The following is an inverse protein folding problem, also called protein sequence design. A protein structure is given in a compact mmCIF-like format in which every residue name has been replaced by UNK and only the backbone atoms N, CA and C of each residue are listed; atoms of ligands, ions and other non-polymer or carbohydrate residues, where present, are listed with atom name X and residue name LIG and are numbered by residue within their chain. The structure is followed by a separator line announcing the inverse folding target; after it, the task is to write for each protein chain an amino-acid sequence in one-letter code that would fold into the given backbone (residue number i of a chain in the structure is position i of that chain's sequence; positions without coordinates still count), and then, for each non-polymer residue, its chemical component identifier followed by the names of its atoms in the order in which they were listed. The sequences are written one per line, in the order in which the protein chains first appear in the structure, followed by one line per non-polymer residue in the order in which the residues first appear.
data_IF_967121949340
#
_entry.id   IF_967121949340
#
_cell.length_a   1.000
_cell.length_b   1.000
_cell.length_c   1.000
_cell.angle_alpha   90.00
_cell.angle_beta   90.00
_cell.angle_gamma   90.00
#
_symmetry.space_group_name_H-M   'P 1'
#
loop_
_entity.id
_entity.type
_entity.pdbx_description
1 polymer ?
#
# COMPACT_ATOMS: atom_id res chain seq x y z
N UNK A 1 24.79 22.23 16.68
CA UNK A 1 23.17 21.29 17.11
C UNK A 1 24.03 20.17 17.79
N UNK A 2 23.28 19.73 18.97
CA UNK A 2 24.23 18.78 19.69
C UNK A 2 23.45 17.51 20.19
N UNK A 3 23.17 16.90 19.23
CA UNK A 3 21.82 15.50 19.07
C UNK A 3 21.88 14.52 20.64
N UNK A 4 20.44 14.63 21.33
CA UNK A 4 21.03 13.92 22.21
C UNK A 4 21.13 12.78 22.46
N UNK A 5 21.47 12.03 23.39
CA UNK A 5 22.02 10.81 23.87
C UNK A 5 21.15 9.39 23.59
N UNK A 6 19.71 9.66 23.63
CA UNK A 6 18.80 8.74 22.97
C UNK A 6 18.57 8.42 21.69
N UNK A 7 19.21 10.09 21.09
CA UNK A 7 19.11 10.66 19.63
C UNK A 7 20.12 10.01 18.71
N UNK A 8 21.06 9.35 19.64
CA UNK A 8 22.08 8.83 18.70
C UNK A 8 21.91 8.41 17.02
N UNK A 9 22.26 8.73 15.95
CA UNK A 9 22.24 8.36 14.42
C UNK A 9 21.72 7.32 14.51
N UNK A 10 20.72 6.57 14.69
CA UNK A 10 20.65 5.08 14.66
C UNK A 10 21.32 4.63 13.84
N UNK A 11 22.65 3.38 13.76
CA UNK A 11 22.61 3.30 12.95
C UNK A 11 21.98 2.17 12.10
N UNK A 12 22.08 2.56 10.53
CA UNK A 12 21.49 1.74 9.65
C UNK A 12 21.83 0.12 9.88
N UNK A 13 20.72 -0.73 10.06
CA UNK A 13 21.26 -2.42 10.23
C UNK A 13 21.29 -3.18 11.88
N UNK A 14 20.98 -2.33 12.38
CA UNK A 14 20.60 -3.00 13.75
C UNK A 14 19.59 -3.71 14.33
N UNK A 15 18.56 -4.35 12.97
CA UNK A 15 17.70 -5.16 12.46
C UNK A 15 17.87 -6.00 11.57
N UNK A 16 19.42 -5.92 11.03
CA UNK A 16 19.84 -6.92 10.18
C UNK A 16 19.77 -8.72 10.64
N UNK A 17 20.02 -8.23 12.12
CA UNK A 17 20.93 -9.47 12.67
C UNK A 17 19.71 -9.53 13.89
N UNK A 18 18.60 -10.42 13.18
CA UNK A 18 17.88 -11.10 14.10
C UNK A 18 16.16 -11.35 13.28
N UNK A 19 15.57 -12.15 14.02
CA UNK A 19 14.22 -12.89 13.09
C UNK A 19 13.50 -12.11 12.23
N UNK A 20 13.32 -10.62 12.79
CA UNK A 20 12.38 -9.90 12.18
C UNK A 20 13.81 -9.21 10.70
N UNK A 21 14.95 -8.77 10.87
CA UNK A 21 15.60 -8.88 9.79
C UNK A 21 15.71 -9.86 8.41
N UNK A 22 15.88 -11.16 9.33
CA UNK A 22 16.24 -12.67 8.60
C UNK A 22 14.60 -12.27 7.57
N UNK A 23 13.47 -12.24 8.25
CA UNK A 23 12.43 -12.36 7.20
C UNK A 23 12.25 -11.18 6.33
N UNK A 24 12.52 -10.17 6.81
CA UNK A 24 12.22 -8.65 5.83
C UNK A 24 13.34 -9.17 4.25
N UNK A 25 14.48 -9.95 5.20
CA UNK A 25 15.43 -9.99 3.80
C UNK A 25 15.11 -11.27 2.54
N UNK A 26 14.47 -12.08 3.21
CA UNK A 26 13.54 -13.49 2.64
C UNK A 26 11.99 -12.69 1.85
N UNK A 27 11.57 -11.71 2.51
CA UNK A 27 10.97 -10.85 1.49
C UNK A 27 11.10 -10.41 0.75
N UNK A 28 11.89 -9.74 0.65
CA UNK A 28 12.79 -9.21 0.02
C UNK A 28 13.53 -9.93 -1.40
N UNK A 29 14.02 -10.71 -1.08
CA UNK A 29 14.35 -12.28 -2.05
C UNK A 29 13.69 -12.61 -3.18
N UNK A 30 12.20 -12.84 -2.17
CA UNK A 30 10.93 -13.32 -3.02
C UNK A 30 10.39 -12.63 -4.22
N UNK A 31 10.64 -10.83 -3.61
CA UNK A 31 10.15 -10.46 -4.54
C UNK A 31 10.92 -10.07 -5.61
N UNK A 32 12.37 -10.10 -5.51
CA UNK A 32 12.94 -9.68 -6.47
C UNK A 32 13.22 -11.02 -7.45
N UNK A 33 13.03 -12.17 -6.91
CA UNK A 33 13.02 -13.78 -7.91
C UNK A 33 11.64 -13.65 -8.63
N UNK A 34 10.92 -12.78 -7.96
CA UNK A 34 9.65 -13.16 -9.41
C UNK A 34 9.79 -11.91 -10.25
N UNK A 35 10.12 -10.76 -9.56
CA UNK A 35 10.27 -10.11 -10.87
C UNK A 35 11.75 -10.09 -11.81
N UNK A 36 13.09 -10.86 -11.46
CA UNK A 36 13.71 -11.98 -12.28
C UNK A 36 12.61 -12.72 -13.33
N UNK A 37 12.24 -13.61 -12.71
CA UNK A 37 11.31 -14.75 -14.01
C UNK A 37 10.05 -13.50 -14.94
N UNK A 38 9.44 -12.70 -14.00
CA UNK A 38 8.96 -11.81 -15.04
C UNK A 38 9.30 -11.18 -16.24
N UNK A 39 10.82 -10.53 -16.24
CA UNK A 39 11.82 -9.88 -16.80
C UNK A 39 11.60 -10.95 -18.15
N UNK A 40 12.68 -12.06 -17.25
CA UNK A 40 12.64 -12.93 -18.24
C UNK A 40 11.78 -13.46 -19.16
N UNK A 41 10.54 -13.83 -18.52
CA UNK A 41 9.71 -14.76 -19.33
C UNK A 41 8.77 -13.34 -20.72
N UNK A 42 8.78 -12.28 -20.26
CA UNK A 42 8.45 -11.04 -21.15
C UNK A 42 9.50 -10.93 -22.31
N UNK A 43 10.72 -11.66 -22.52
CA UNK A 43 11.58 -11.71 -23.56
C UNK A 43 11.35 -12.97 -24.12
N UNK A 44 10.46 -13.33 -23.61
CA UNK A 44 10.28 -15.13 -24.27
C UNK A 44 9.29 -14.71 -25.20
N UNK A 45 9.44 -15.76 -26.66
CA UNK A 45 8.50 -15.92 -27.38
C UNK A 45 7.37 -16.74 -26.58
N UNK A 46 6.41 -16.65 -26.53
CA UNK A 46 5.30 -17.00 -25.81
C UNK A 46 4.69 -18.18 -26.15
N UNK A 47 4.74 -19.62 -26.03
CA UNK A 47 4.40 -21.03 -26.22
C UNK A 47 3.29 -21.45 -25.68
N UNK A 48 3.28 -20.70 -24.27
CA UNK A 48 2.19 -21.36 -22.91
C UNK A 48 1.23 -20.09 -23.00
N UNK A 49 0.49 -19.60 -23.28
CA UNK A 49 -0.27 -18.33 -22.61
C UNK A 49 -1.65 -19.76 -21.57
N UNK A 50 -1.09 -19.97 -20.69
CA UNK A 50 -2.07 -20.12 -19.33
C UNK A 50 -2.26 -19.15 -18.59
N UNK A 51 -2.90 -18.01 -18.86
CA UNK A 51 -3.42 -16.98 -17.81
C UNK A 51 -4.28 -17.25 -17.39
N UNK A 52 -3.81 -18.28 -15.99
CA UNK A 52 -5.11 -18.62 -14.42
C UNK A 52 -5.34 -17.14 -14.54
N UNK A 53 -6.55 -16.81 -14.65
CA UNK A 53 -7.76 -16.24 -14.05
C UNK A 53 -7.21 -15.63 -12.69
N UNK A 54 -7.41 -13.97 -12.99
CA UNK A 54 -6.44 -13.20 -11.18
C UNK A 54 -5.94 -12.61 -11.07
N UNK A 55 -5.52 -11.75 -12.45
CA UNK A 55 -4.13 -10.94 -12.04
C UNK A 55 -4.75 -9.76 -11.71
N UNK A 56 -5.64 -9.46 -10.62
CA UNK A 56 -6.27 -8.33 -9.84
C UNK A 56 -4.31 -7.70 -9.32
N UNK A 57 -3.92 -6.69 -9.92
CA UNK A 57 -3.17 -6.09 -9.83
C UNK A 57 -2.68 -5.70 -8.46
N UNK A 58 -1.90 -6.35 -7.91
CA UNK A 58 -1.57 -6.75 -6.23
C UNK A 58 -0.85 -5.15 -5.72
N UNK A 59 -1.88 -4.23 -6.21
CA UNK A 59 -1.65 -2.70 -5.76
C UNK A 59 -2.24 -3.34 -3.79
N UNK A 60 -1.71 -3.16 -2.98
CA UNK A 60 -1.93 -3.33 -1.54
C UNK A 60 -3.13 -2.51 -1.51
N UNK A 61 -4.33 -2.87 -0.68
CA UNK A 61 -5.87 -2.49 -0.51
C UNK A 61 -5.62 -0.98 -0.07
N UNK A 62 -4.79 -0.49 0.39
CA UNK A 62 -4.47 0.53 0.78
C UNK A 62 -4.27 2.04 -0.38
N UNK A 63 -3.82 1.40 -1.76
CA UNK A 63 -3.66 2.00 -2.73
C UNK A 63 -4.92 1.86 -3.99
N UNK A 64 -5.76 1.19 -3.48
CA UNK A 64 -7.08 0.98 -4.33
C UNK A 64 -8.08 2.04 -4.06
N UNK A 65 -8.33 3.39 -4.64
CA UNK A 65 -9.09 4.51 -4.49
C UNK A 65 -10.48 3.85 -4.42
N UNK A 66 -11.28 3.96 -3.11
CA UNK A 66 -12.52 3.63 -3.08
C UNK A 66 -13.52 4.15 -3.58
N UNK A 67 -13.80 3.44 -4.92
CA UNK A 67 -14.58 4.16 -5.85
C UNK A 67 -16.47 3.64 -5.31
N UNK A 68 -16.74 3.44 -4.17
CA UNK A 68 -18.18 3.07 -3.72
C UNK A 68 -18.53 4.04 -2.72
N UNK A 69 -17.86 5.24 -2.63
CA UNK A 69 -18.75 6.04 -1.00
C UNK A 69 -18.88 7.07 -1.61
N UNK A 70 -20.02 7.35 -2.85
CA UNK A 70 -20.74 8.35 -2.81
C UNK A 70 -22.48 8.53 -1.85
N UNK A 71 -21.43 8.60 -0.54
CA UNK A 71 -22.44 8.99 0.36
C UNK A 71 -23.26 10.42 0.22
N UNK A 72 -24.71 10.60 -0.37
CA UNK A 72 -25.05 11.82 -0.89
C UNK A 72 -24.88 12.62 0.90
N UNK A 73 -24.31 14.17 0.29
CA UNK A 73 -23.63 14.82 1.04
C UNK A 73 -25.31 15.60 1.54
N UNK A 74 -25.57 15.43 2.82
CA UNK A 74 -27.24 15.61 3.30
C UNK A 74 -27.59 17.08 3.43
N UNK A 75 -28.40 17.35 2.39
CA UNK A 75 -28.73 18.93 2.48
C UNK A 75 -29.40 19.62 3.47
N UNK A 76 -28.18 19.98 3.88
CA UNK A 76 -28.70 20.93 5.02
C UNK A 76 -30.18 21.97 4.50
N UNK A 77 -31.31 21.96 5.34
CA UNK A 77 -32.35 22.27 5.27
C UNK A 77 -32.65 23.50 6.53
N UNK A 78 -32.33 24.68 6.14
CA UNK A 78 -32.53 25.55 6.76
C UNK A 78 -34.16 25.48 7.33
N UNK A 79 -33.83 25.57 8.52
CA UNK A 79 -35.28 25.70 9.47
C UNK A 79 -36.00 27.00 9.37
N UNK A 80 -37.27 27.02 8.91
CA UNK A 80 -37.78 28.37 8.59
C UNK A 80 -37.79 28.64 10.25
N UNK A 81 -37.70 29.88 10.20
CA UNK A 81 -37.73 30.58 11.48
C UNK A 81 -39.61 31.14 11.76
N UNK A 82 -39.40 30.69 12.83
CA UNK A 82 -41.23 30.94 12.71
C UNK A 82 -41.27 32.22 13.34
N UNK A 83 -41.33 33.43 12.91
CA UNK A 83 -41.77 34.82 12.93
C UNK A 83 -43.21 35.01 13.39
N UNK A 84 -43.75 34.94 14.60
CA UNK A 84 -45.37 35.21 14.86
C UNK A 84 -45.48 34.55 16.07
N UNK A 85 -45.87 35.43 17.43
CA UNK A 85 -46.89 36.51 17.10
C UNK A 85 -47.14 36.90 19.18
N UNK A 86 -46.99 38.68 18.71
CA UNK A 86 -47.97 38.71 20.21
C UNK A 86 -46.98 38.67 21.58
#
# INVERSE_FOLDING_TARGET
MQIKRWESPRRQGRNDKGRGGSARTRQLKKQRQMLRQRLKEANKPNNNKNYGQGEEFFLPPFFVPDVHRSRPRASFQPQKADANQH
#
